data_IF_805562760257
#
_entry.id   IF_805562760257
#
_cell.length_a   1.000
_cell.length_b   1.000
_cell.length_c   1.000
_cell.angle_alpha   90.00
_cell.angle_beta   90.00
_cell.angle_gamma   90.00
#
_symmetry.space_group_name_H-M   'P 1'
#
loop_
_entity.id
_entity.type
_entity.pdbx_description
1 polymer ?
#
# COMPACT_ATOMS: atom_id res chain seq x y z
N UNK A 1 0.15 28.71 -12.73
CA UNK A 1 1.05 27.24 -12.49
C UNK A 1 1.97 27.44 -10.90
N UNK A 2 2.08 28.57 -10.86
CA UNK A 2 2.56 29.34 -8.95
C UNK A 2 1.49 28.62 -8.28
N UNK A 3 -0.15 29.34 -8.44
CA UNK A 3 -1.11 29.14 -7.40
C UNK A 3 -1.33 27.46 -7.52
N UNK A 4 -0.86 26.79 -8.86
CA UNK A 4 -1.22 24.87 -8.21
C UNK A 4 -0.33 24.46 -7.91
N UNK A 5 0.97 24.99 -7.59
CA UNK A 5 1.94 24.29 -6.91
C UNK A 5 1.84 24.54 -5.49
N UNK A 6 1.43 25.89 -5.02
CA UNK A 6 0.90 26.33 -4.00
C UNK A 6 -0.27 25.28 -3.06
N UNK A 7 -0.95 24.74 -3.98
CA UNK A 7 -2.04 23.98 -4.01
C UNK A 7 -1.53 22.78 -3.41
N UNK A 8 -0.96 22.10 -4.21
CA UNK A 8 0.14 20.85 -4.53
C UNK A 8 0.46 20.67 -3.36
N UNK A 9 0.82 21.77 -2.59
CA UNK A 9 2.29 21.39 -1.41
C UNK A 9 1.09 21.23 -0.12
N UNK A 10 0.23 22.23 -0.89
CA UNK A 10 -1.62 22.29 0.41
C UNK A 10 -1.69 21.04 0.86
N UNK A 11 -2.30 20.36 -0.19
CA UNK A 11 -2.81 19.19 -0.31
C UNK A 11 -1.78 18.23 0.71
N UNK A 12 -0.74 17.93 0.00
CA UNK A 12 0.22 17.01 0.21
C UNK A 12 0.53 16.88 1.88
N UNK A 13 0.85 18.32 2.43
CA UNK A 13 1.08 18.94 3.65
C UNK A 13 0.18 18.18 4.63
N UNK A 14 -1.23 18.35 4.17
CA UNK A 14 -2.58 17.99 5.18
C UNK A 14 -2.47 16.64 4.89
N UNK A 15 -2.43 15.91 3.72
CA UNK A 15 -2.35 14.65 3.84
C UNK A 15 -1.30 13.59 5.13
N UNK A 16 -0.41 14.50 5.03
CA UNK A 16 0.80 13.94 5.70
C UNK A 16 0.75 13.65 6.90
N UNK A 17 0.28 14.66 7.37
CA UNK A 17 -0.29 14.88 8.94
C UNK A 17 -1.64 14.34 9.42
N UNK A 18 -2.29 13.24 8.70
CA UNK A 18 -3.39 12.99 8.73
C UNK A 18 -3.30 10.98 8.35
N UNK A 19 -2.19 10.58 9.00
CA UNK A 19 -1.90 9.20 8.05
C UNK A 19 -2.83 8.36 8.93
N UNK A 20 -3.46 7.20 7.97
CA UNK A 20 -4.78 6.19 8.01
C UNK A 20 -4.38 5.04 8.00
N UNK A 21 -4.00 3.74 8.55
CA UNK A 21 -3.91 2.41 8.14
C UNK A 21 -5.18 2.06 7.33
N UNK A 22 -4.77 1.02 6.60
CA UNK A 22 -5.58 0.24 5.45
C UNK A 22 -7.02 0.22 6.20
N UNK A 23 -7.89 0.02 4.63
CA UNK A 23 -9.51 0.27 5.80
C UNK A 23 -9.92 1.15 6.54
N UNK A 24 -9.06 1.94 7.17
CA UNK A 24 -9.34 3.00 8.27
C UNK A 24 -9.06 4.74 8.07
N UNK A 25 -9.08 4.67 6.42
CA UNK A 25 -8.80 5.52 6.22
C UNK A 25 -9.91 6.82 6.16
N UNK A 26 -10.96 6.80 7.39
CA UNK A 26 -12.25 7.69 7.32
C UNK A 26 -11.59 9.02 6.72
N UNK A 27 -10.75 9.92 7.98
CA UNK A 27 -10.37 11.42 7.55
C UNK A 27 -9.74 11.43 5.90
N UNK A 28 -8.88 11.04 5.71
CA UNK A 28 -8.22 11.13 4.28
C UNK A 28 -9.02 10.59 3.10
N UNK A 29 -10.23 9.90 3.65
CA UNK A 29 -10.89 9.78 2.17
C UNK A 29 -11.93 10.70 2.50
N UNK A 30 -12.46 11.36 3.49
CA UNK A 30 -13.34 12.39 3.19
C UNK A 30 -12.59 13.99 2.89
N UNK A 31 -11.51 14.07 3.02
CA UNK A 31 -10.52 15.30 2.80
C UNK A 31 -10.37 15.23 1.31
N UNK A 32 -10.59 13.57 1.14
CA UNK A 32 -9.80 13.85 -0.63
C UNK A 32 -11.76 14.34 -1.00
N UNK A 33 -12.34 13.25 -0.87
CA UNK A 33 -13.84 13.38 -1.38
C UNK A 33 -14.30 15.23 -1.19
N UNK A 34 -13.78 15.84 -0.37
CA UNK A 34 -14.96 17.21 0.25
C UNK A 34 -13.60 18.00 -1.14
N UNK A 35 -12.37 18.20 -1.34
CA UNK A 35 -11.14 18.21 -2.21
C UNK A 35 -11.92 18.65 -3.95
N UNK A 36 -11.98 16.95 -3.89
CA UNK A 36 -12.89 16.50 -5.13
C UNK A 36 -14.24 17.51 -5.39
N UNK A 37 -15.00 17.93 -4.95
CA UNK A 37 -16.30 18.76 -4.97
C UNK A 37 -15.71 19.78 -4.94
N UNK A 38 -14.87 20.37 -4.18
CA UNK A 38 -14.69 22.08 -4.78
C UNK A 38 -14.09 22.22 -6.11
N UNK A 39 -13.56 21.22 -6.32
CA UNK A 39 -12.95 21.30 -7.87
C UNK A 39 -14.24 21.17 -8.90
N UNK A 40 -15.63 20.68 -8.27
CA UNK A 40 -16.67 20.97 -9.11
C UNK A 40 -17.28 19.15 -9.48
N UNK A 41 -16.56 18.37 -9.12
CA UNK A 41 -16.89 16.67 -9.39
C UNK A 41 -17.83 16.37 -8.65
N UNK A 42 -18.34 15.31 -8.72
CA UNK A 42 -19.66 14.08 -7.89
C UNK A 42 -18.81 13.35 -7.59
N UNK A 43 -17.39 12.71 -6.56
CA UNK A 43 -17.00 12.08 -6.15
C UNK A 43 -17.91 10.55 -5.88
N UNK A 44 -17.31 9.46 -6.27
CA UNK A 44 -18.07 7.99 -5.71
C UNK A 44 -17.79 7.27 -4.62
N UNK A 45 -17.96 7.13 -3.57
CA UNK A 45 -17.72 5.93 -2.86
C UNK A 45 -18.19 4.72 -3.46
N UNK A 46 -16.94 4.21 -3.25
CA UNK A 46 -16.83 2.52 -4.09
C UNK A 46 -16.45 1.23 -3.63
N UNK A 47 -15.52 2.22 -1.97
CA UNK A 47 -15.50 0.86 -0.96
C UNK A 47 -15.96 1.95 0.35
N UNK A 48 -15.87 1.65 1.55
CA UNK A 48 -16.16 2.40 2.60
C UNK A 48 -14.86 3.60 2.63
N UNK A 49 -14.05 3.37 1.83
CA UNK A 49 -13.13 4.50 2.03
C UNK A 49 -12.47 4.86 0.83
N UNK A 50 -12.26 4.13 -0.32
CA UNK A 50 -12.33 4.19 -1.52
C UNK A 50 -13.05 5.03 -2.31
N UNK A 51 -12.46 5.77 -3.13
CA UNK A 51 -13.38 6.90 -3.81
C UNK A 51 -12.78 6.83 -5.35
N UNK A 52 -14.03 7.23 -6.14
CA UNK A 52 -13.72 7.31 -7.78
C UNK A 52 -14.64 8.46 -8.15
N UNK A 53 -13.80 8.81 -9.26
CA UNK A 53 -14.08 10.34 -10.27
C UNK A 53 -14.35 9.59 -11.48
N UNK A 54 -15.63 9.77 -11.90
CA UNK A 54 -15.69 9.40 -13.64
C UNK A 54 -16.06 10.24 -14.29
N UNK A 55 -14.94 10.97 -15.42
CA UNK A 55 -15.06 11.55 -16.14
C UNK A 55 -15.51 11.58 -17.90
N UNK A 56 -16.92 11.83 -17.81
CA UNK A 56 -17.65 11.84 -19.20
C UNK A 56 -17.32 12.48 -20.77
N UNK A 57 -15.92 12.22 -21.71
CA UNK A 57 -16.13 13.11 -22.73
C UNK A 57 -16.19 12.00 -23.71
N UNK A 58 -17.30 11.22 -23.68
CA UNK A 58 -18.72 10.69 -24.83
C UNK A 58 -17.24 9.81 -25.17
N UNK A 59 -16.89 8.72 -24.64
CA UNK A 59 -15.74 7.94 -25.67
C UNK A 59 -16.28 6.62 -25.20
N UNK A 60 -16.02 5.78 -26.27
CA UNK A 60 -15.86 4.36 -26.05
C UNK A 60 -15.28 3.34 -24.44
N UNK A 61 -14.06 4.30 -24.52
CA UNK A 61 -13.26 3.21 -23.90
C UNK A 61 -13.08 4.99 -23.12
N UNK A 62 -12.21 4.01 -21.14
CA UNK A 62 -11.66 4.80 -20.02
C UNK A 62 -10.42 4.64 -19.77
N UNK A 63 -9.41 5.30 -19.53
CA UNK A 63 -8.58 5.47 -18.83
C UNK A 63 -8.18 5.84 -17.73
N UNK A 64 -8.19 4.60 -16.54
CA UNK A 64 -7.77 5.02 -14.74
C UNK A 64 -7.04 5.65 -14.45
N UNK A 65 -6.71 6.49 -13.84
CA UNK A 65 -5.47 6.62 -13.03
C UNK A 65 -6.00 6.46 -11.52
N UNK A 66 -4.99 5.80 -10.42
CA UNK A 66 -4.91 5.44 -9.17
C UNK A 66 -4.16 6.20 -8.34
N UNK A 67 -4.11 6.20 -7.42
CA UNK A 67 -3.47 6.20 -6.53
C UNK A 67 -3.78 5.72 -5.46
N UNK A 68 -2.71 5.28 -4.26
CA UNK A 68 -3.49 4.53 -2.83
C UNK A 68 -3.47 5.49 -1.80
N UNK A 69 -4.06 5.57 -0.37
CA UNK A 69 -4.28 6.45 0.29
C UNK A 69 -4.31 5.90 1.73
N UNK A 70 -4.03 4.66 2.04
CA UNK A 70 -3.26 4.46 3.60
C UNK A 70 -2.04 4.77 3.45
N UNK A 71 -1.78 4.42 4.90
CA UNK A 71 -0.25 4.45 5.57
C UNK A 71 0.48 3.28 6.47
N UNK A 72 1.51 3.77 6.99
CA UNK A 72 2.19 2.43 7.90
C UNK A 72 2.26 2.90 9.12
N UNK A 73 2.14 1.89 10.03
CA UNK A 73 2.16 1.99 11.27
C UNK A 73 3.38 1.80 12.07
N UNK A 74 4.01 2.87 11.38
CA UNK A 74 5.21 3.65 11.73
C UNK A 74 5.84 5.20 12.36
N UNK A 75 5.98 5.26 13.87
CA UNK A 75 6.51 6.50 14.62
C UNK A 75 7.39 7.04 13.88
N UNK A 76 6.58 8.61 13.24
CA UNK A 76 7.70 9.35 12.66
C UNK A 76 8.23 10.43 13.25
N UNK A 77 9.67 10.37 12.44
CA UNK A 77 10.68 10.86 13.04
C UNK A 77 11.20 11.98 12.35
N UNK A 78 10.95 12.47 11.00
CA UNK A 78 11.32 13.28 9.94
C UNK A 78 11.87 14.57 10.75
N UNK A 79 10.88 15.25 11.86
CA UNK A 79 11.37 16.56 12.89
C UNK A 79 10.71 17.67 11.95
N UNK A 80 10.04 17.35 10.66
CA UNK A 80 8.98 18.17 9.70
C UNK A 80 8.04 19.20 10.62
N UNK A 81 7.81 20.86 10.11
CA UNK A 81 6.58 21.29 10.58
C UNK A 81 5.34 20.66 10.36
N UNK A 82 5.03 19.87 9.34
CA UNK A 82 3.36 19.07 9.04
C UNK A 82 3.78 17.72 9.20
N UNK A 83 4.75 16.96 10.10
CA UNK A 83 4.63 15.73 10.46
C UNK A 83 3.06 14.90 10.75
N UNK A 84 2.86 13.89 11.14
CA UNK A 84 2.20 12.68 11.42
C UNK A 84 1.25 13.72 13.08
N UNK A 85 -0.05 13.77 13.04
CA UNK A 85 -0.50 13.70 14.11
C UNK A 85 -0.84 12.81 14.71
N UNK A 86 -0.98 12.17 14.27
CA UNK A 86 -1.20 10.42 14.19
C UNK A 86 -0.57 9.42 15.05
N UNK A 87 -0.11 9.13 16.42
CA UNK A 87 1.17 8.64 17.05
C UNK A 87 1.08 6.85 16.37
N UNK A 88 2.11 6.44 16.36
CA UNK A 88 2.38 5.65 15.67
C UNK A 88 2.08 5.53 14.22
N UNK A 89 1.89 6.11 13.36
CA UNK A 89 1.42 6.20 11.89
C UNK A 89 1.96 7.21 11.37
N UNK A 90 2.19 6.91 9.86
CA UNK A 90 3.16 8.09 8.46
C UNK A 90 2.76 7.31 7.39
N UNK A 91 2.79 8.47 6.55
CA UNK A 91 2.92 8.35 5.29
C UNK A 91 4.43 7.90 4.77
N UNK A 92 5.07 6.67 5.15
CA UNK A 92 6.07 6.18 5.11
C UNK A 92 6.60 5.69 3.61
N UNK A 93 5.96 5.47 2.59
CA UNK A 93 6.06 4.74 1.48
C UNK A 93 5.35 5.98 0.86
N UNK A 94 5.10 7.11 0.70
CA UNK A 94 5.05 8.20 0.01
C UNK A 94 3.23 8.31 -0.96
N UNK A 95 2.82 7.71 -0.14
CA UNK A 95 0.93 7.88 -0.70
C UNK A 95 0.65 9.18 -0.34
N UNK A 96 0.62 10.12 0.58
CA UNK A 96 0.64 11.35 0.48
C UNK A 96 0.92 12.42 -0.69
N UNK A 97 1.60 12.22 -1.17
CA UNK A 97 2.58 12.53 -2.47
C UNK A 97 1.66 12.06 -3.68
N UNK A 98 1.70 10.70 -3.62
CA UNK A 98 0.65 10.02 -4.76
C UNK A 98 -0.87 10.47 -4.91
N UNK A 99 -1.78 10.42 -4.04
CA UNK A 99 -2.95 11.14 -3.48
C UNK A 99 -2.91 12.84 -4.39
N UNK A 100 -1.42 13.22 -3.82
CA UNK A 100 -1.55 14.99 -3.99
C UNK A 100 -1.43 15.28 -5.83
N UNK A 101 -0.72 14.30 -6.13
CA UNK A 101 -0.55 14.03 -7.72
C UNK A 101 -1.49 13.81 -8.36
N UNK A 102 -2.65 12.95 -7.83
CA UNK A 102 -3.67 12.50 -8.68
C UNK A 102 -5.08 13.56 -8.27
N UNK A 103 -5.03 14.18 -7.52
CA UNK A 103 -5.58 15.99 -7.22
C UNK A 103 -5.20 16.24 -8.03
N UNK A 104 -3.99 16.82 -8.54
CA UNK A 104 -3.46 17.64 -9.38
C UNK A 104 -3.72 17.33 -10.83
N UNK A 105 -3.93 16.10 -11.08
CA UNK A 105 -4.06 15.81 -11.90
C UNK A 105 -5.75 16.02 -12.60
N UNK A 106 -6.54 15.98 -11.34
CA UNK A 106 -7.81 16.42 -11.37
C UNK A 106 -8.45 17.59 -11.39
N UNK A 107 -7.49 18.41 -10.63
CA UNK A 107 -7.63 19.96 -10.87
C UNK A 107 -7.04 20.44 -12.31
N UNK A 108 -6.17 20.02 -13.15
CA UNK A 108 -6.12 19.97 -14.18
C UNK A 108 -7.10 19.67 -15.27
N UNK A 109 -7.68 18.05 -15.45
CA UNK A 109 -8.92 17.97 -16.34
C UNK A 109 -9.99 18.71 -15.90
N UNK A 110 -10.25 19.11 -15.05
CA UNK A 110 -12.21 19.95 -14.75
C UNK A 110 -12.29 20.94 -15.75
N UNK A 111 -10.66 21.69 -16.43
CA UNK A 111 -11.63 22.88 -17.47
C UNK A 111 -11.41 22.16 -19.04
N UNK A 112 -10.77 20.41 -18.97
CA UNK A 112 -10.71 20.26 -20.05
C UNK A 112 -11.97 19.92 -20.72
N UNK A 113 -12.03 19.99 -22.19
CA UNK A 113 -13.45 19.68 -22.96
C UNK A 113 -13.75 18.20 -23.64
N UNK A 114 -12.47 17.48 -24.16
CA UNK A 114 -12.38 16.88 -25.09
C UNK A 114 -11.14 16.24 -24.82
N UNK A 115 -10.74 14.61 -24.62
CA UNK A 115 -9.77 13.66 -24.84
C UNK A 115 -10.37 12.59 -25.69
N UNK A 116 -9.42 11.87 -25.89
CA UNK A 116 -9.68 10.92 -26.80
C UNK A 116 -10.04 9.08 -25.84
N UNK A 117 -10.08 9.61 -24.72
CA UNK A 117 -10.82 9.09 -23.78
C UNK A 117 -11.40 9.49 -22.46
N UNK A 118 -12.47 8.64 -21.95
CA UNK A 118 -13.12 8.96 -20.92
C UNK A 118 -12.11 8.77 -19.48
N UNK A 119 -12.03 9.19 -18.60
CA UNK A 119 -10.86 9.47 -17.32
C UNK A 119 -11.63 8.92 -16.16
N UNK A 120 -11.22 7.70 -15.32
CA UNK A 120 -11.34 7.31 -14.23
C UNK A 120 -10.44 7.53 -12.94
N UNK A 121 -10.94 8.66 -12.24
CA UNK A 121 -9.80 8.44 -11.13
C UNK A 121 -10.24 7.82 -9.54
N UNK A 122 -9.19 7.17 -9.19
CA UNK A 122 -9.21 5.95 -7.89
C UNK A 122 -8.55 6.28 -7.32
N UNK A 123 -8.95 6.20 -6.02
CA UNK A 123 -8.26 6.52 -4.51
C UNK A 123 -8.38 5.31 -4.04
N UNK A 124 -7.39 4.39 -3.84
CA UNK A 124 -7.66 3.04 -3.15
C UNK A 124 -6.88 3.03 -1.99
N UNK A 125 -7.64 2.20 -0.78
CA UNK A 125 -7.54 1.98 0.27
C UNK A 125 -6.82 1.10 0.19
N UNK A 126 -6.17 0.58 1.62
CA UNK A 126 -5.49 -0.96 1.90
C UNK A 126 -4.17 -1.73 0.95
N UNK A 127 -3.33 -0.41 0.43
CA UNK A 127 -2.39 -0.47 0.00
C UNK A 127 -1.32 -1.80 0.67
N UNK A 128 -0.84 -1.40 1.76
CA UNK A 128 -0.37 -1.74 2.46
C UNK A 128 -0.36 -3.05 3.19
N UNK A 129 -2.27 -3.18 3.30
CA UNK A 129 -2.67 -4.69 3.58
C UNK A 129 -3.35 -5.46 2.58
N UNK A 130 -3.19 -6.41 2.70
CA UNK A 130 -3.73 -7.60 1.33
C UNK A 130 -5.41 -7.34 1.48
N UNK A 131 -5.66 -7.17 0.36
CA UNK A 131 -6.93 -6.15 -0.30
C UNK A 131 -7.25 -5.45 -0.99
N UNK A 132 -6.44 -4.88 -0.79
CA UNK A 132 -6.96 -3.00 -1.13
C UNK A 132 -7.28 -3.18 -2.63
N UNK A 133 -6.51 -3.16 -3.54
CA UNK A 133 -7.04 -3.32 -5.17
C UNK A 133 -7.72 -4.23 -5.20
N UNK A 134 -7.91 -5.62 -4.48
CA UNK A 134 -9.19 -6.63 -4.96
C UNK A 134 -10.26 -6.45 -4.17
N UNK A 135 -10.31 -5.18 -3.43
CA UNK A 135 -11.63 -4.34 -3.09
C UNK A 135 -12.28 -4.01 -4.09
N UNK A 136 -11.37 -2.77 -4.59
CA UNK A 136 -11.92 -2.10 -5.95
C UNK A 136 -12.42 -2.64 -7.00
N UNK A 137 -11.54 -3.87 -7.62
CA UNK A 137 -12.13 -4.78 -8.71
C UNK A 137 -13.23 -5.41 -8.23
N UNK A 138 -13.63 -6.01 -6.71
CA UNK A 138 -14.77 -6.40 -6.58
C UNK A 138 -16.31 -5.57 -6.64
N UNK A 139 -16.12 -4.20 -6.97
CA UNK A 139 -16.94 -3.30 -7.40
C UNK A 139 -17.33 -3.36 -8.61
N UNK A 140 -16.70 -4.46 -9.43
CA UNK A 140 -16.77 -4.27 -11.00
C UNK A 140 -16.84 -2.70 -11.54
N UNK A 141 -15.90 -1.91 -11.32
CA UNK A 141 -16.10 -0.38 -11.70
C UNK A 141 -15.23 -0.48 -12.87
N UNK A 142 -14.45 -0.93 -13.09
CA UNK A 142 -13.92 -1.67 -14.47
C UNK A 142 -14.17 -1.73 -15.21
N UNK A 143 -15.62 -2.62 -14.99
CA UNK A 143 -16.38 -3.25 -16.23
C UNK A 143 -17.47 -1.88 -16.68
N UNK A 144 -17.97 -1.44 -15.68
CA UNK A 144 -19.00 -0.26 -15.48
C UNK A 144 -18.40 0.75 -16.65
N UNK A 145 -17.56 0.90 -16.10
CA UNK A 145 -16.74 2.06 -17.05
C UNK A 145 -16.02 1.81 -18.31
N UNK A 146 -15.78 0.52 -18.49
CA UNK A 146 -14.90 0.20 -19.81
C UNK A 146 -13.31 0.04 -20.08
N UNK A 147 -12.91 0.25 -18.29
CA UNK A 147 -11.99 0.45 -18.56
C UNK A 147 -10.35 -0.60 -19.53
N UNK A 148 -9.64 0.41 -20.13
CA UNK A 148 -8.90 -0.34 -20.85
C UNK A 148 -7.48 -0.36 -20.62
N UNK A 149 -7.19 0.35 -19.71
CA UNK A 149 -5.68 0.47 -18.79
C UNK A 149 -6.02 1.46 -17.69
N UNK A 150 -5.27 0.98 -16.86
CA UNK A 150 -4.83 2.10 -15.61
C UNK A 150 -3.16 2.21 -15.30
N UNK A 151 -3.46 3.14 -14.67
CA UNK A 151 -1.93 3.93 -14.61
C UNK A 151 -1.73 4.32 -13.48
N UNK A 152 -0.81 4.09 -12.73
CA UNK A 152 -0.28 4.32 -11.04
C UNK A 152 1.21 4.88 -11.02
N UNK A 153 1.49 5.93 -10.39
CA UNK A 153 3.01 6.62 -9.95
C UNK A 153 3.10 5.97 -8.73
N UNK A 154 4.48 5.98 -8.54
CA UNK A 154 4.98 5.48 -7.23
C UNK A 154 6.26 6.42 -6.79
N UNK A 155 6.01 7.11 -5.74
CA UNK A 155 7.00 8.10 -5.06
C UNK A 155 8.75 7.06 -5.07
N UNK A 156 9.74 7.24 -5.53
CA UNK A 156 10.64 6.49 -5.68
C UNK A 156 12.52 7.26 -5.50
N UNK A 157 12.36 7.04 -4.51
CA UNK A 157 13.67 7.89 -3.76
C UNK A 157 15.19 8.20 -4.38
N UNK A 158 15.16 6.88 -5.37
CA UNK A 158 16.21 6.46 -6.26
C UNK A 158 16.25 7.18 -7.76
N UNK A 159 14.88 7.74 -7.64
CA UNK A 159 15.09 8.58 -9.00
C UNK A 159 15.03 10.16 -8.67
N UNK A 160 15.84 10.73 -9.58
CA UNK A 160 16.24 11.79 -9.14
C UNK A 160 14.86 12.79 -9.56
N UNK A 161 14.87 14.02 -8.52
CA UNK A 161 13.99 15.19 -8.73
C UNK A 161 13.42 15.82 -10.25
N UNK A 162 12.40 15.50 -10.43
CA UNK A 162 11.78 16.48 -11.44
C UNK A 162 11.98 15.07 -12.34
N UNK A 163 12.71 13.89 -12.59
CA UNK A 163 12.77 12.70 -13.75
C UNK A 163 11.70 11.83 -13.01
N UNK A 164 10.77 11.42 -14.41
CA UNK A 164 9.74 10.13 -14.51
C UNK A 164 11.20 8.61 -15.06
N UNK A 165 10.92 7.67 -14.38
CA UNK A 165 11.51 6.35 -14.53
C UNK A 165 9.83 5.69 -15.30
N UNK A 166 10.22 4.77 -16.29
CA UNK A 166 9.20 3.33 -16.37
C UNK A 166 10.08 2.38 -17.88
N UNK A 167 9.39 1.42 -17.29
CA UNK A 167 10.54 0.45 -18.33
C UNK A 167 9.07 -0.37 -18.65
N UNK A 168 9.34 -1.05 -19.75
CA UNK A 168 8.62 -2.08 -20.67
C UNK A 168 8.78 -3.36 -19.73
N UNK A 169 7.33 -4.13 -19.29
CA UNK A 169 7.65 -5.31 -18.70
C UNK A 169 7.60 -5.16 -16.95
N UNK A 170 7.64 -6.30 -16.06
CA UNK A 170 7.74 -6.08 -15.02
C UNK A 170 8.55 -5.16 -14.41
N UNK A 171 7.62 -3.71 -13.21
CA UNK A 171 8.38 -2.40 -12.90
C UNK A 171 8.52 -3.20 -11.02
N UNK A 172 7.29 -3.92 -10.23
CA UNK A 172 7.42 -4.06 -9.27
C UNK A 172 7.64 -5.73 -9.25
N UNK A 173 7.79 -6.61 -8.10
CA UNK A 173 7.87 -7.55 -7.69
C UNK A 173 6.69 -7.89 -7.16
N UNK A 174 5.94 -8.74 -7.15
CA UNK A 174 4.58 -9.30 -6.70
C UNK A 174 5.59 -9.52 -5.00
N UNK A 175 4.57 -9.32 -3.94
CA UNK A 175 4.42 -9.82 -2.80
C UNK A 175 3.57 -11.18 -2.51
N UNK A 176 4.27 -11.76 -1.09
CA UNK A 176 3.26 -12.69 -0.77
C UNK A 176 3.80 -13.02 0.61
N UNK A 177 2.89 -12.97 1.58
CA UNK A 177 3.03 -13.29 3.44
C UNK A 177 2.83 -15.03 3.47
N UNK A 178 3.12 -15.23 4.49
CA UNK A 178 3.56 -16.23 4.71
C UNK A 178 4.17 -16.62 6.16
N UNK A 179 2.56 -17.42 7.23
CA UNK A 179 2.50 -17.67 8.21
C UNK A 179 2.79 -18.94 8.96
N UNK A 180 3.90 -19.38 9.47
CA UNK A 180 4.35 -20.35 9.80
C UNK A 180 4.20 -20.73 11.49
N UNK A 181 3.04 -21.66 11.64
CA UNK A 181 3.11 -22.22 13.31
C UNK A 181 3.27 -23.63 13.44
N UNK A 182 4.26 -23.21 14.36
CA UNK A 182 4.85 -25.02 14.71
C UNK A 182 4.79 -24.93 16.06
N UNK A 183 3.56 -26.19 16.23
CA UNK A 183 3.20 -27.09 17.48
C UNK A 183 4.02 -27.38 17.87
N UNK A 184 4.51 -27.48 19.07
CA UNK A 184 5.51 -28.47 19.88
C UNK A 184 4.54 -29.50 20.93
N UNK A 185 5.53 -29.60 21.75
CA UNK A 185 5.39 -30.15 23.44
C UNK A 185 5.93 -29.76 24.61
N UNK A 186 5.10 -28.92 25.45
CA UNK A 186 6.39 -28.35 26.70
C UNK A 186 6.63 -29.66 27.30
N UNK A 187 7.52 -29.33 28.23
CA UNK A 187 8.71 -30.15 28.71
C UNK A 187 8.89 -29.42 29.82
N UNK A 188 9.44 -29.81 31.67
CA UNK A 188 10.13 -29.13 32.18
C UNK A 188 11.74 -29.05 30.98
N UNK A 189 12.95 -28.10 30.93
CA UNK A 189 13.99 -27.97 30.81
C UNK A 189 15.46 -28.68 31.17
N UNK A 190 14.67 -29.73 32.11
CA UNK A 190 15.82 -30.59 32.67
C UNK A 190 15.31 -32.12 32.39
N UNK A 191 14.43 -31.57 31.60
CA UNK A 191 13.36 -33.51 30.80
C UNK A 191 13.00 -33.23 29.74
N UNK A 192 13.91 -32.59 28.63
CA UNK A 192 13.73 -32.04 27.88
C UNK A 192 13.49 -33.06 26.59
N UNK A 193 13.94 -34.40 26.99
CA UNK A 193 13.74 -35.61 25.94
C UNK A 193 12.13 -35.90 26.15
N UNK A 194 11.54 -35.38 26.75
CA UNK A 194 10.13 -35.82 27.32
C UNK A 194 9.20 -35.00 26.21
N UNK A 195 9.74 -33.13 25.54
CA UNK A 195 8.77 -32.68 25.20
C UNK A 195 9.37 -32.52 23.83
N UNK A 196 8.80 -31.84 22.95
CA UNK A 196 8.83 -31.28 21.34
C UNK A 196 9.16 -29.83 21.14
N UNK A 197 10.36 -29.67 20.83
CA UNK A 197 10.72 -27.69 20.94
C UNK A 197 10.16 -27.41 19.84
N UNK A 198 9.74 -26.35 19.74
CA UNK A 198 8.95 -25.80 18.71
C UNK A 198 10.18 -24.49 18.58
N UNK A 199 10.75 -24.22 19.20
CA UNK A 199 11.72 -23.08 18.96
C UNK A 199 12.93 -23.37 18.36
N UNK A 200 13.61 -24.77 18.38
CA UNK A 200 14.90 -25.70 17.90
C UNK A 200 14.09 -26.06 16.18
N UNK A 201 12.60 -26.15 16.41
CA UNK A 201 12.04 -26.84 14.86
C UNK A 201 12.45 -25.32 13.53
N UNK A 202 11.55 -24.37 14.84
CA UNK A 202 11.62 -23.13 13.76
C UNK A 202 12.78 -22.21 13.54
N UNK A 203 13.67 -22.89 14.24
CA UNK A 203 15.30 -22.31 13.59
C UNK A 203 15.96 -22.91 12.77
N UNK A 204 15.33 -24.52 12.27
CA UNK A 204 15.98 -25.12 11.11
C UNK A 204 15.33 -24.74 9.98
N UNK A 205 13.95 -24.30 9.93
CA UNK A 205 12.85 -24.02 9.00
C UNK A 205 13.30 -23.11 8.36
N UNK A 206 13.46 -21.97 9.87
CA UNK A 206 14.43 -20.66 9.03
C UNK A 206 15.40 -20.41 8.50
N UNK A 207 16.28 -21.20 8.96
CA UNK A 207 18.03 -21.49 8.30
C UNK A 207 17.54 -21.86 6.74
N UNK A 208 16.83 -23.09 6.76
CA UNK A 208 16.35 -24.17 5.26
C UNK A 208 15.79 -23.07 4.41
N UNK A 209 14.76 -22.41 4.48
CA UNK A 209 14.26 -21.25 3.97
C UNK A 209 14.91 -20.69 3.32
N UNK A 210 16.30 -20.10 3.37
CA UNK A 210 17.29 -19.62 2.79
C UNK A 210 17.63 -19.90 1.66
N UNK A 211 17.62 -21.59 1.33
CA UNK A 211 18.15 -22.42 0.46
C UNK A 211 17.33 -22.66 -0.81
N UNK A 212 15.73 -22.19 -0.44
CA UNK A 212 14.58 -21.59 -1.71
C UNK A 212 15.23 -20.80 -2.68
N UNK A 213 16.08 -19.53 -1.84
CA UNK A 213 16.70 -18.73 -2.99
C UNK A 213 17.93 -19.18 -3.64
N UNK A 214 18.75 -19.69 -2.46
CA UNK A 214 20.40 -20.11 -3.06
C UNK A 214 20.39 -21.30 -3.78
N UNK A 215 18.99 -22.35 -4.34
CA UNK A 215 19.21 -23.30 -4.63
C UNK A 215 17.91 -23.84 -5.41
N UNK A 216 16.88 -22.71 -5.55
CA UNK A 216 15.92 -23.49 -6.28
C UNK A 216 15.29 -22.55 -7.13
N UNK A 217 15.61 -21.32 -7.09
CA UNK A 217 15.31 -19.88 -7.85
C UNK A 217 16.65 -20.05 -8.74
N UNK A 218 15.87 -19.85 -9.85
CA UNK A 218 16.97 -19.36 -11.05
C UNK A 218 17.66 -17.80 -11.08
N UNK A 219 18.74 -18.02 -10.70
CA UNK A 219 19.84 -16.70 -10.60
C UNK A 219 19.17 -15.56 -11.32
N UNK A 220 18.91 -16.00 -12.21
CA UNK A 220 18.33 -14.82 -13.54
C UNK A 220 16.90 -13.76 -12.79
N UNK A 221 16.23 -14.76 -12.11
CA UNK A 221 15.09 -14.49 -11.46
C UNK A 221 15.36 -13.89 -9.84
N UNK A 222 14.92 -12.04 -9.90
CA UNK A 222 14.83 -11.49 -8.59
C UNK A 222 13.79 -12.32 -7.68
N UNK A 223 14.25 -12.30 -6.63
CA UNK A 223 13.39 -13.44 -5.54
C UNK A 223 13.95 -12.91 -4.14
N UNK A 224 13.62 -12.40 -3.23
CA UNK A 224 13.82 -11.97 -2.10
C UNK A 224 12.35 -13.29 -0.89
N UNK A 225 13.24 -13.70 0.28
CA UNK A 225 12.43 -14.21 0.72
C UNK A 225 13.18 -13.18 2.43
N UNK A 226 12.05 -12.79 2.96
CA UNK A 226 12.68 -11.77 4.56
C UNK A 226 11.55 -12.88 5.28
N UNK A 227 11.84 -13.10 6.71
CA UNK A 227 11.25 -13.25 7.85
C UNK A 227 11.52 -11.83 8.69
N UNK A 228 10.19 -11.17 9.05
CA UNK A 228 9.91 -10.12 9.85
C UNK A 228 9.77 -10.27 11.04
N UNK A 229 9.15 -11.26 11.57
CA UNK A 229 8.77 -11.67 12.74
C UNK A 229 9.00 -13.07 13.29
N UNK A 230 9.71 -13.12 14.53
CA UNK A 230 9.72 -14.60 15.18
C UNK A 230 8.69 -14.85 16.80
N UNK A 231 7.83 -15.14 17.45
CA UNK A 231 7.33 -15.12 18.44
C UNK A 231 7.50 -17.05 18.80
N UNK A 232 8.40 -17.06 20.26
CA UNK A 232 7.97 -18.63 20.44
C UNK A 232 8.53 -18.74 22.23
N UNK A 233 7.79 -19.46 22.71
CA UNK A 233 8.22 -20.07 24.49
C UNK A 233 7.45 -19.37 25.51
N UNK A 234 7.41 -19.62 26.38
CA UNK A 234 6.65 -18.61 27.48
C UNK A 234 7.40 -18.21 28.88
N UNK A 235 8.56 -19.46 29.09
CA UNK A 235 9.69 -19.29 29.95
C UNK A 235 10.95 -20.17 30.11
N UNK A 236 11.70 -19.47 30.01
CA UNK A 236 13.41 -19.99 30.57
C UNK A 236 13.57 -21.64 30.66
N UNK A 237 12.32 -22.06 31.55
CA UNK A 237 13.07 -23.56 32.06
C UNK A 237 11.87 -24.14 31.35
N UNK A 238 11.18 -24.16 30.67
CA UNK A 238 9.95 -24.83 29.89
C UNK A 238 10.36 -25.32 27.91
N UNK A 239 10.58 -25.84 27.97
CA UNK A 239 10.19 -26.50 26.28
C UNK A 239 9.40 -25.75 25.60
N UNK A 240 9.20 -24.76 24.59
CA UNK A 240 8.43 -23.92 23.73
C UNK A 240 7.41 -25.41 22.98
N UNK A 241 6.14 -25.06 23.62
CA UNK A 241 5.29 -26.07 22.84
C UNK A 241 4.73 -25.04 21.72
N UNK A 242 4.61 -23.80 21.01
CA UNK A 242 4.69 -22.87 20.04
C UNK A 242 5.41 -21.99 19.70
N UNK A 243 6.15 -21.76 18.15
CA UNK A 243 6.75 -20.85 18.05
C UNK A 243 5.99 -20.51 16.25
N UNK A 244 5.75 -19.19 16.17
CA UNK A 244 5.16 -18.62 15.18
C UNK A 244 6.41 -17.36 14.38
#
# INVERSE_FOLDING_TARGET
MEQLLDQIRTWRRHLHAIPEIGFQEYKTSKYLYEELEKMGYQPLKITETGIAVYLDFHKEKTIAFRSDIDALEIEEQTGVSFKSTHQGKMHACGHDGHMTALLGLAYKLKDVQDLPHNVLLIFQPGEEVVNGAPSIINTGIFEKYHVKGIYGLHMFPDVDEGKIACRKGPLMAESGELDVTVHGKSAHAGKYHEGIDSIVIASFLISNYQSIISRMISPMQPCVLNIGEIHGGTVRNIVASQTS
#
